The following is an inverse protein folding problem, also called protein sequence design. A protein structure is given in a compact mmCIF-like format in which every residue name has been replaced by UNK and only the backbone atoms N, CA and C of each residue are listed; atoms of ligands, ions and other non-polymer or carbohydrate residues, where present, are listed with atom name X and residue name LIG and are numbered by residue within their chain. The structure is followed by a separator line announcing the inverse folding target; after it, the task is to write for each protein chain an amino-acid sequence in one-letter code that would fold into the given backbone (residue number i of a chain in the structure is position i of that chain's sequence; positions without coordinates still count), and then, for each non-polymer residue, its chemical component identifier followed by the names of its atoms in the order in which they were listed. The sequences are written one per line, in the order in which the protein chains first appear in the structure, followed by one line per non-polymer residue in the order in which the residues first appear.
data_IF_851511486741
#
_entry.id   IF_851511486741
#
_cell.length_a   1.000
_cell.length_b   1.000
_cell.length_c   1.000
_cell.angle_alpha   90.00
_cell.angle_beta   90.00
_cell.angle_gamma   90.00
#
_symmetry.space_group_name_H-M   'P 1'
#
loop_
_entity.id
_entity.type
_entity.pdbx_description
1 polymer ?
#
# COMPACT_ATOMS: atom_id res chain seq x y z
N UNK A 1 -6.62 -10.99 -14.09
CA UNK A 1 -5.48 -11.75 -12.73
C UNK A 1 -4.41 -11.66 -12.21
N UNK A 2 -3.48 -12.01 -12.76
CA UNK A 2 -1.67 -11.48 -11.97
C UNK A 2 -1.87 -10.09 -11.59
N UNK A 3 -2.45 -9.17 -12.14
CA UNK A 3 -2.58 -7.67 -11.48
C UNK A 3 -3.18 -7.70 -10.37
N UNK A 4 -4.19 -8.45 -9.95
CA UNK A 4 -5.00 -8.10 -9.12
C UNK A 4 -4.14 -9.41 -7.82
N UNK A 5 -3.90 -10.04 -8.12
CA UNK A 5 -2.90 -11.13 -7.20
C UNK A 5 -1.62 -9.89 -6.44
N UNK A 6 -0.59 -9.39 -7.60
CA UNK A 6 0.29 -8.20 -7.02
C UNK A 6 -0.36 -7.18 -6.31
N UNK A 7 -1.62 -6.67 -6.73
CA UNK A 7 -2.13 -5.47 -5.56
C UNK A 7 -2.41 -6.25 -4.14
N UNK A 8 -2.87 -7.43 -3.86
CA UNK A 8 -3.52 -8.57 -2.98
C UNK A 8 -2.32 -8.78 -2.49
N UNK A 9 -0.76 -9.10 -2.63
CA UNK A 9 0.47 -9.36 -2.02
C UNK A 9 0.78 -7.98 -1.28
N UNK A 10 0.73 -6.98 -1.87
CA UNK A 10 1.16 -5.38 -1.55
C UNK A 10 0.17 -5.27 -0.97
N UNK A 11 -1.30 -5.36 -0.20
CA UNK A 11 -2.08 -4.95 0.33
C UNK A 11 -1.68 -5.77 1.94
N UNK A 12 -1.55 -7.49 1.76
CA UNK A 12 -1.13 -8.45 2.87
C UNK A 12 -0.01 -7.70 3.46
N UNK A 13 1.15 -7.60 2.75
CA UNK A 13 2.42 -7.50 3.40
C UNK A 13 2.69 -5.60 4.05
N UNK A 14 1.55 -4.55 3.43
CA UNK A 14 1.56 -3.53 4.02
C UNK A 14 0.85 -3.36 4.91
N UNK A 15 -0.57 -4.24 5.25
CA UNK A 15 -1.05 -4.82 6.18
C UNK A 15 -0.60 -5.28 7.92
N UNK A 16 0.21 -5.94 7.27
CA UNK A 16 1.15 -7.16 8.51
C UNK A 16 1.98 -5.91 9.07
N UNK A 17 2.83 -5.44 8.26
CA UNK A 17 3.40 -4.07 8.43
C UNK A 17 2.78 -2.88 9.12
N UNK A 18 1.88 -2.58 8.84
CA UNK A 18 1.06 -1.68 9.82
C UNK A 18 0.20 -2.73 10.75
N UNK A 19 -0.14 -3.92 11.05
CA UNK A 19 -0.70 -4.29 12.63
C UNK A 19 0.86 -4.18 13.26
N UNK A 20 1.96 -4.65 12.87
CA UNK A 20 3.63 -4.52 13.81
C UNK A 20 3.41 -3.25 14.26
N UNK A 21 3.41 -1.92 13.43
CA UNK A 21 4.06 -0.17 14.05
C UNK A 21 2.47 -0.74 14.69
N UNK A 22 1.48 -0.51 15.01
CA UNK A 22 0.39 -0.33 15.59
C UNK A 22 0.87 -0.41 16.86
N UNK A 23 0.85 -2.11 17.25
CA UNK A 23 0.99 -2.60 18.48
C UNK A 23 2.31 -2.25 18.99
N UNK A 24 3.49 -2.15 18.24
CA UNK A 24 4.76 -1.42 18.77
C UNK A 24 4.78 -0.43 19.45
N UNK A 25 4.11 0.62 18.65
CA UNK A 25 3.96 2.05 19.18
C UNK A 25 2.48 2.03 20.25
N UNK A 26 1.61 1.03 20.23
CA UNK A 26 0.66 1.13 21.80
C UNK A 26 1.54 1.33 22.30
N UNK A 27 0.12 1.42 23.58
CA UNK A 27 0.66 1.91 25.24
C UNK A 27 0.99 0.51 25.84
N UNK A 28 1.51 -0.80 25.40
CA UNK A 28 1.55 -1.97 26.04
C UNK A 28 3.31 -2.04 27.15
N UNK A 29 2.81 -2.02 28.14
CA UNK A 29 3.87 -1.57 29.43
C UNK A 29 5.06 -2.95 28.84
N UNK A 30 4.73 -4.15 28.53
CA UNK A 30 5.64 -5.18 28.26
C UNK A 30 5.48 -5.50 27.04
N UNK A 31 6.45 -5.36 26.37
CA UNK A 31 7.40 -5.22 24.88
C UNK A 31 7.97 -6.99 24.87
N UNK A 32 7.17 -7.76 25.41
CA UNK A 32 7.87 -8.66 24.35
C UNK A 32 7.17 -9.16 23.10
N UNK A 33 8.50 -10.09 22.45
CA UNK A 33 8.04 -10.37 20.94
C UNK A 33 7.25 -11.27 20.72
N UNK A 34 6.49 -12.65 21.66
CA UNK A 34 5.39 -12.90 21.81
C UNK A 34 4.11 -12.03 21.72
N UNK A 35 3.87 -11.03 22.67
CA UNK A 35 2.95 -10.18 22.69
C UNK A 35 2.65 -9.74 21.24
N UNK A 36 4.19 -8.79 20.85
CA UNK A 36 3.90 -8.04 19.57
C UNK A 36 3.10 -8.86 18.34
N UNK A 37 3.68 -10.13 18.71
CA UNK A 37 3.23 -11.28 17.47
C UNK A 37 1.90 -11.38 17.86
N UNK A 38 1.29 -12.01 18.95
CA UNK A 38 -0.24 -12.24 19.23
C UNK A 38 -1.22 -10.84 18.76
N UNK A 39 -1.04 -9.90 19.39
CA UNK A 39 -1.80 -8.84 18.93
C UNK A 39 -1.48 -8.14 17.73
N UNK A 40 -0.86 -8.36 17.23
CA UNK A 40 -0.61 -8.37 15.54
C UNK A 40 -1.31 -9.11 14.55
N UNK A 41 -1.33 -10.59 15.08
CA UNK A 41 -2.13 -11.25 14.22
C UNK A 41 -3.47 -10.98 14.49
N UNK A 42 -3.99 -10.56 16.23
CA UNK A 42 -5.38 -9.97 16.13
C UNK A 42 -5.38 -8.90 15.62
N UNK A 43 -4.70 -7.94 15.21
CA UNK A 43 -5.55 -6.34 15.12
C UNK A 43 -5.50 -6.75 13.04
N UNK A 44 -4.56 -7.65 12.75
CA UNK A 44 -4.65 -7.89 11.10
C UNK A 44 -5.41 -7.84 10.28
N UNK A 45 -6.48 -8.49 10.67
CA UNK A 45 -7.53 -8.33 10.10
C UNK A 45 -8.62 -7.00 10.01
N UNK A 46 -8.13 -6.26 10.70
CA UNK A 46 -9.11 -5.21 10.50
C UNK A 46 -7.80 -4.07 10.34
N UNK A 47 -6.62 -4.09 10.39
CA UNK A 47 -5.70 -3.38 9.23
C UNK A 47 -6.14 -3.73 8.12
N UNK A 48 -6.12 -5.13 7.76
CA UNK A 48 -6.35 -5.45 6.18
C UNK A 48 -7.55 -4.92 5.76
N UNK A 49 -8.63 -5.03 6.34
CA UNK A 49 -10.10 -4.16 5.77
C UNK A 49 -10.02 -2.47 5.84
N UNK A 50 -9.24 -2.40 6.70
CA UNK A 50 -9.24 -0.60 6.88
C UNK A 50 -8.25 -0.45 5.87
N UNK A 51 -7.12 -1.21 4.92
CA UNK A 51 -6.24 -0.74 3.49
C UNK A 51 -7.10 -1.40 2.46
N UNK A 52 -8.11 -2.45 2.17
CA UNK A 52 -8.55 -2.50 1.30
C UNK A 52 -9.60 -1.57 0.14
N UNK A 53 -10.06 -0.30 1.03
CA UNK A 53 -10.02 0.33 -0.34
C UNK A 53 -9.08 1.30 -1.19
N UNK A 54 -7.98 0.74 -0.46
CA UNK A 54 -6.57 0.74 -1.34
C UNK A 54 -6.45 0.38 -2.47
N UNK A 55 -6.79 -1.06 -2.41
CA UNK A 55 -6.54 -1.46 -3.47
C UNK A 55 -7.65 -1.35 -4.99
N UNK A 56 -8.83 -0.61 -5.14
CA UNK A 56 -9.54 0.55 -5.42
C UNK A 56 -9.12 1.72 -5.72
N UNK A 57 -8.02 2.28 -4.98
CA UNK A 57 -7.58 3.78 -5.06
C UNK A 57 -6.27 3.37 -5.95
N UNK A 58 -5.87 2.24 -6.30
CA UNK A 58 -4.59 1.98 -6.18
C UNK A 58 -4.77 1.51 -8.48
N UNK A 59 -6.30 1.13 -8.91
CA UNK A 59 -7.09 1.01 -9.83
C UNK A 59 -6.48 2.38 -10.51
N UNK A 60 -7.71 3.11 -9.91
CA UNK A 60 -7.65 4.21 -10.00
C UNK A 60 -6.13 5.26 -10.26
N UNK A 61 -5.45 5.01 -9.98
CA UNK A 61 -4.01 5.71 -9.97
C UNK A 61 -3.43 5.21 -10.80
N UNK A 62 -3.83 3.73 -11.61
CA UNK A 62 -3.14 3.45 -12.44
C UNK A 62 -3.84 3.59 -13.66
N UNK A 63 -5.09 4.27 -13.83
CA UNK A 63 -5.77 5.16 -14.52
C UNK A 63 -5.03 6.28 -14.98
N UNK A 64 -5.02 7.51 -13.73
CA UNK A 64 -4.34 8.85 -13.56
C UNK A 64 -3.13 8.63 -14.11
N UNK A 65 -2.45 7.66 -13.42
CA UNK A 65 -0.80 7.77 -14.77
C UNK A 65 -0.47 7.27 -16.13
N UNK A 66 -1.38 6.59 -16.74
CA UNK A 66 -1.96 6.15 -18.08
C UNK A 66 -2.40 7.70 -18.98
N UNK A 67 -2.97 8.33 -18.13
CA UNK A 67 -3.35 9.97 -18.66
C UNK A 67 -2.73 10.89 -18.49
N UNK A 68 -1.97 10.53 -17.30
CA UNK A 68 -0.39 11.61 -17.28
C UNK A 68 0.28 11.24 -18.20
N UNK A 69 0.51 10.53 -18.40
CA UNK A 69 1.78 9.68 -19.35
C UNK A 69 3.49 9.41 -18.66
N UNK A 70 3.28 9.25 -17.08
CA UNK A 70 4.29 9.12 -16.42
C UNK A 70 4.56 8.31 -15.64
N UNK A 71 4.53 7.58 -15.81
CA UNK A 71 4.92 6.25 -14.75
C UNK A 71 6.23 6.02 -14.07
N UNK A 72 6.65 6.92 -13.57
CA UNK A 72 7.49 7.12 -11.84
C UNK A 72 7.46 6.68 -10.91
N UNK A 73 8.26 5.91 -10.20
CA UNK A 73 8.32 5.93 -8.65
C UNK A 73 7.69 7.20 -7.94
N UNK A 74 7.99 7.90 -8.04
CA UNK A 74 7.52 9.37 -7.36
C UNK A 74 5.95 9.68 -7.40
N UNK A 75 5.78 9.64 -9.17
CA UNK A 75 4.92 9.65 -9.48
C UNK A 75 3.79 8.85 -8.51
N UNK A 76 3.63 7.52 -8.69
CA UNK A 76 3.19 6.43 -7.99
C UNK A 76 3.30 6.95 -6.39
N UNK A 77 4.19 6.61 -6.17
CA UNK A 77 3.99 7.40 -4.46
C UNK A 77 3.03 8.87 -4.04
N UNK A 78 3.09 9.72 -4.84
CA UNK A 78 2.78 10.74 -4.86
C UNK A 78 1.40 10.80 -4.97
N UNK A 79 1.00 10.07 -6.26
CA UNK A 79 -0.72 9.53 -5.94
C UNK A 79 -1.45 8.94 -4.84
N UNK A 80 -0.31 7.91 -4.08
CA UNK A 80 -0.95 7.18 -3.07
C UNK A 80 -1.08 8.23 -2.47
N UNK A 81 -0.19 9.38 -1.74
CA UNK A 81 -0.30 10.05 -0.83
C UNK A 81 -1.04 10.57 -0.96
N UNK A 82 -1.24 11.66 -2.07
CA UNK A 82 -2.43 12.58 -2.26
C UNK A 82 -3.99 12.29 -2.39
N UNK A 83 -3.81 11.17 -2.56
CA UNK A 83 -5.23 10.67 -2.99
C UNK A 83 -5.80 10.27 -1.02
N UNK A 84 -4.66 9.75 -0.63
CA UNK A 84 -5.55 9.36 0.72
C UNK A 84 -5.28 10.15 1.63
N UNK A 85 -4.47 11.50 1.55
CA UNK A 85 -4.78 12.92 2.08
C UNK A 85 -5.96 13.31 1.80
N UNK A 86 -6.64 13.69 0.50
CA UNK A 86 -7.48 13.97 0.08
C UNK A 86 -8.20 13.48 0.65
N UNK A 87 -9.15 12.16 0.66
CA UNK A 87 -10.03 11.41 0.42
C UNK A 87 -10.29 10.57 1.97
N UNK A 88 -9.43 10.09 2.85
CA UNK A 88 -9.22 10.04 4.09
C UNK A 88 -8.29 10.83 5.14
N UNK A 89 -7.52 11.46 5.04
CA UNK A 89 -6.81 12.16 6.18
C UNK A 89 -7.89 13.87 6.68
N UNK A 90 -8.06 14.69 5.20
CA UNK A 90 -8.50 15.70 5.33
C UNK A 90 -10.12 15.82 6.42
N UNK A 91 -10.71 14.61 5.79
CA UNK A 91 -11.77 14.35 6.76
C UNK A 91 -12.15 14.11 7.79
N UNK A 92 -10.79 13.71 8.64
CA UNK A 92 -10.31 12.68 9.58
C UNK A 92 -9.99 14.33 10.28
N UNK A 93 -9.26 15.31 9.71
CA UNK A 93 -8.48 16.39 10.57
C UNK A 93 -9.73 17.34 10.43
N UNK A 94 -10.88 17.50 9.93
CA UNK A 94 -11.92 18.32 9.72
C UNK A 94 -13.19 17.99 11.04
N UNK A 95 -13.04 17.00 11.61
CA UNK A 95 -13.58 16.19 12.65
C UNK A 95 -13.18 16.33 13.71
N UNK A 96 -11.67 17.39 13.78
CA UNK A 96 -10.91 17.46 15.06
C UNK A 96 -10.00 16.33 15.46
N UNK A 97 -10.38 15.37 15.18
CA UNK A 97 -9.56 14.05 15.62
C UNK A 97 -8.43 13.41 15.48
N UNK A 98 -6.95 14.63 15.94
CA UNK A 98 -5.73 14.70 15.07
C UNK A 98 -5.09 13.58 16.08
N UNK A 99 -5.11 12.33 15.61
CA UNK A 99 -4.29 11.10 16.17
C UNK A 99 -3.28 10.94 15.55
N UNK A 100 -1.93 10.67 16.25
CA UNK A 100 -0.74 10.28 15.78
C UNK A 100 -0.59 9.19 14.58
N UNK A 101 -1.57 8.17 15.12
CA UNK A 101 -1.77 6.93 14.65
C UNK A 101 -2.81 6.89 13.20
N UNK A 102 -3.50 8.35 12.67
CA UNK A 102 -4.50 8.35 11.52
C UNK A 102 -2.92 8.82 10.77
N UNK A 103 -2.18 9.50 11.08
CA UNK A 103 -1.31 9.87 10.28
C UNK A 103 -0.32 8.99 9.51
N UNK A 104 -0.35 7.86 10.53
CA UNK A 104 0.44 6.47 10.12
C UNK A 104 -0.35 5.98 8.66
N UNK A 105 -1.64 5.64 9.57
CA UNK A 105 -2.43 4.97 8.49
C UNK A 105 -3.21 5.77 7.44
N UNK A 106 -3.45 6.88 7.29
CA UNK A 106 -3.76 7.85 5.93
C UNK A 106 -2.50 8.05 5.59
N UNK A 107 -1.43 8.12 5.78
CA UNK A 107 -0.98 8.72 4.87
C UNK A 107 0.58 7.99 4.82
N UNK A 108 1.26 7.32 6.01
CA UNK A 108 2.25 6.39 5.78
C UNK A 108 2.14 5.25 4.82
N UNK A 109 1.40 4.29 5.52
CA UNK A 109 0.79 2.90 5.00
C UNK A 109 0.47 3.32 3.43
N UNK A 110 -0.25 3.53 2.99
CA UNK A 110 -0.79 4.36 1.30
C UNK A 110 0.26 4.67 0.87
N UNK A 111 1.81 5.29 1.21
CA UNK A 111 2.70 6.17 0.55
C UNK A 111 3.32 4.19 0.43
N UNK A 112 3.87 3.62 1.43
CA UNK A 112 4.51 1.98 1.57
C UNK A 112 4.07 1.36 0.81
N UNK A 113 2.20 1.18 0.43
CA UNK A 113 1.61 0.44 -0.49
C UNK A 113 1.82 1.09 -2.01
N UNK A 114 1.93 2.20 -2.34
CA UNK A 114 2.01 2.71 -3.46
C UNK A 114 3.81 2.31 -4.03
N UNK A 115 4.76 2.46 -3.41
CA UNK A 115 5.88 1.76 -3.56
C UNK A 115 6.09 0.40 -3.90
N UNK A 116 5.53 -0.42 -3.04
CA UNK A 116 5.12 -2.15 -2.66
C UNK A 116 4.79 -2.36 -4.34
N UNK A 117 3.30 -1.87 -4.51
CA UNK A 117 2.57 -1.93 -5.87
C UNK A 117 3.50 -1.48 -6.88
N UNK A 118 4.32 -0.12 -7.43
CA UNK A 118 4.91 -0.15 -7.85
C UNK A 118 6.20 -0.85 -8.51
N UNK A 119 7.22 -1.37 -7.22
CA UNK A 119 8.13 -2.47 -7.23
C UNK A 119 7.67 -3.50 -7.98
N UNK A 120 6.58 -4.32 -7.45
CA UNK A 120 5.72 -5.48 -8.01
C UNK A 120 5.63 -5.82 -9.37
N UNK A 121 4.93 -4.81 -9.96
CA UNK A 121 4.46 -4.33 -11.47
C UNK A 121 5.98 -4.18 -12.07
N UNK A 122 6.83 -3.49 -11.71
CA UNK A 122 8.33 -3.22 -12.19
C UNK A 122 9.17 -4.23 -12.65
N UNK A 123 9.20 -5.18 -11.28
CA UNK A 123 9.56 -6.54 -11.84
C UNK A 123 8.66 -7.63 -12.25
N UNK A 124 7.46 -7.36 -13.01
CA UNK A 124 6.96 -8.07 -13.08
C UNK A 124 7.10 -7.73 -14.97
N UNK A 125 7.07 -6.53 -15.32
CA UNK A 125 7.62 -5.58 -16.37
C UNK A 125 8.71 -6.56 -17.10
N UNK A 126 9.74 -6.37 -15.92
CA UNK A 126 11.62 -6.87 -16.32
C UNK A 126 11.39 -8.67 -16.15
N UNK A 127 10.49 -9.22 -16.07
CA UNK A 127 10.31 -10.68 -16.10
C UNK A 127 9.04 -10.87 -17.42
N UNK A 128 8.63 -9.96 -17.97
CA UNK A 128 7.60 -10.26 -19.22
C UNK A 128 8.59 -9.69 -20.27
N UNK A 129 9.59 -8.72 -20.23
CA UNK A 129 10.79 -9.01 -21.36
C UNK A 129 11.69 -9.45 -22.06
N UNK A 130 12.31 -10.91 -21.63
CA UNK A 130 12.43 -11.87 -22.27
C UNK A 130 11.81 -12.09 -22.95
N UNK A 131 10.82 -13.04 -22.47
CA UNK A 131 9.84 -13.74 -23.41
C UNK A 131 9.38 -12.99 -24.93
N UNK A 132 9.42 -11.71 -24.88
CA UNK A 132 8.97 -10.76 -26.06
C UNK A 132 9.94 -10.58 -27.10
N UNK A 133 11.12 -10.77 -26.71
CA UNK A 133 12.29 -10.89 -27.83
C UNK A 133 12.81 -12.16 -28.23
N UNK A 134 11.86 -13.20 -27.45
CA UNK A 134 12.43 -14.73 -28.19
C UNK A 134 10.96 -15.07 -29.24
N UNK A 135 10.04 -14.24 -28.98
CA UNK A 135 8.98 -14.60 -30.08
C UNK A 135 8.41 -12.82 -30.67
N UNK A 136 9.35 -12.42 -30.59
CA UNK A 136 9.42 -11.51 -32.10
C UNK A 136 11.19 -11.44 -32.81
N UNK A 137 11.18 -12.51 -32.81
CA UNK A 137 12.60 -12.25 -33.36
C UNK A 137 12.60 -13.22 -34.59
N UNK A 138 10.93 -13.97 -35.10
CA UNK A 138 10.46 -14.37 -36.02
C UNK A 138 9.35 -13.87 -37.00
N UNK A 139 9.62 -13.29 -37.72
CA UNK A 139 8.51 -12.04 -38.18
C UNK A 139 9.76 -11.21 -39.49
#
# INVERSE_FOLDING_TARGET
MKTFVDKGVALVVVSFIGSVLFVSLGPWSEKNVGIVLYYSLFIFPVVLLCMSPGVLLSYGIDHLKVALRKDTLMVSVGLHIGLCLVLLYLPFVIIRTFSFFAIIYFLVLPGVYGLLDYMLKERRQRASGPARKLLGGIG
#
